data_IF_303320982314
#
_entry.id   IF_303320982314
#
_cell.length_a   1.000
_cell.length_b   1.000
_cell.length_c   1.000
_cell.angle_alpha   90.00
_cell.angle_beta   90.00
_cell.angle_gamma   90.00
#
_symmetry.space_group_name_H-M   'P 1'
#
loop_
_entity.id
_entity.type
_entity.pdbx_description
1 polymer ?
#
# COMPACT_ATOMS: atom_id res chain seq x y z
N UNK A 1 -6.97 -13.11 -22.44
CA UNK A 1 -7.27 -13.25 -21.08
C UNK A 1 -8.76 -12.97 -20.39
N UNK A 2 -8.83 -11.55 -21.24
CA UNK A 2 -10.49 -10.40 -20.70
C UNK A 2 -11.34 -11.20 -20.68
N UNK A 3 -11.62 -12.49 -21.63
CA UNK A 3 -13.27 -12.74 -21.89
C UNK A 3 -13.70 -13.85 -20.20
N UNK A 4 -12.85 -14.01 -19.36
CA UNK A 4 -13.17 -14.62 -18.19
C UNK A 4 -13.96 -13.94 -17.06
N UNK A 5 -13.36 -12.69 -16.93
CA UNK A 5 -13.59 -11.67 -15.47
C UNK A 5 -14.74 -11.03 -16.21
N UNK A 6 -15.31 -10.87 -17.21
CA UNK A 6 -16.71 -10.22 -17.85
C UNK A 6 -17.57 -11.27 -17.67
N UNK A 7 -17.14 -12.76 -17.32
CA UNK A 7 -18.41 -13.48 -16.94
C UNK A 7 -18.45 -13.12 -15.65
N UNK A 8 -17.83 -13.21 -14.74
CA UNK A 8 -17.63 -13.40 -13.05
C UNK A 8 -18.65 -12.07 -12.77
N UNK A 9 -17.87 -10.92 -13.50
CA UNK A 9 -18.79 -9.55 -13.16
C UNK A 9 -20.64 -9.72 -14.25
N UNK A 10 -20.53 -10.42 -14.91
CA UNK A 10 -21.75 -10.66 -16.05
C UNK A 10 -22.76 -11.79 -14.29
N UNK A 11 -22.21 -12.38 -14.06
CA UNK A 11 -22.83 -13.53 -12.93
C UNK A 11 -23.20 -12.58 -11.58
N UNK A 12 -22.32 -11.87 -11.33
CA UNK A 12 -22.35 -10.65 -9.66
C UNK A 12 -23.98 -9.82 -10.04
N UNK A 13 -23.88 -8.85 -11.47
CA UNK A 13 -24.67 -8.21 -12.12
C UNK A 13 -25.81 -9.29 -11.97
N UNK A 14 -25.75 -10.32 -12.37
CA UNK A 14 -27.03 -11.33 -12.44
C UNK A 14 -27.89 -11.63 -10.50
N UNK A 15 -26.77 -11.66 -9.92
CA UNK A 15 -27.40 -12.15 -8.77
C UNK A 15 -28.18 -10.71 -7.79
N UNK A 16 -27.36 -9.76 -7.86
CA UNK A 16 -27.61 -8.74 -7.67
C UNK A 16 -28.50 -7.35 -7.91
N UNK A 17 -29.37 -8.01 -8.97
CA UNK A 17 -30.23 -7.47 -9.97
C UNK A 17 -31.53 -8.23 -8.81
N UNK A 18 -31.67 -9.88 -8.83
CA UNK A 18 -33.01 -9.84 -7.61
C UNK A 18 -33.14 -9.23 -6.83
N UNK A 19 -31.84 -9.16 -5.79
CA UNK A 19 -32.27 -8.64 -4.75
C UNK A 19 -32.51 -7.21 -4.81
N UNK A 20 -31.96 -6.75 -5.22
CA UNK A 20 -32.43 -5.00 -5.71
C UNK A 20 -33.88 -5.04 -6.18
N UNK A 21 -34.32 -5.82 -7.19
CA UNK A 21 -35.84 -6.03 -7.46
C UNK A 21 -36.45 -6.45 -6.38
N UNK A 22 -36.40 -7.75 -5.40
CA UNK A 22 -36.90 -7.77 -4.52
C UNK A 22 -36.77 -6.71 -3.23
N UNK A 23 -36.03 -6.09 -3.17
CA UNK A 23 -35.68 -4.90 -2.31
C UNK A 23 -36.57 -3.50 -2.61
N UNK A 24 -36.42 -3.54 -4.12
CA UNK A 24 -37.73 -2.25 -4.28
C UNK A 24 -38.92 -2.83 -4.61
N UNK A 25 -39.73 -4.06 -4.91
CA UNK A 25 -40.82 -4.30 -4.51
C UNK A 25 -41.18 -4.39 -3.39
N UNK A 26 -40.10 -4.78 -1.95
CA UNK A 26 -40.37 -4.94 -0.94
C UNK A 26 -40.49 -3.53 -0.48
N UNK A 27 -39.99 -2.27 -0.72
CA UNK A 27 -39.95 -0.91 -0.52
C UNK A 27 -41.64 -0.45 -1.04
N UNK A 28 -41.90 -0.48 -2.49
CA UNK A 28 -43.00 -0.48 -2.95
C UNK A 28 -44.21 -1.17 -2.34
N UNK A 29 -43.90 -2.48 -2.04
CA UNK A 29 -45.10 -2.89 -1.04
C UNK A 29 -45.21 -2.62 0.05
N UNK A 30 -44.33 -2.08 0.87
CA UNK A 30 -44.25 -1.45 1.93
C UNK A 30 -44.82 0.05 2.12
N UNK A 31 -44.54 1.09 0.95
CA UNK A 31 -45.67 1.70 0.89
C UNK A 31 -46.89 1.83 0.18
N UNK A 32 -46.79 0.64 -0.41
CA UNK A 32 -48.36 0.08 -1.06
C UNK A 32 -49.74 -0.05 0.13
N UNK A 33 -48.88 -1.10 0.99
CA UNK A 33 -49.29 -1.57 2.41
C UNK A 33 -49.76 -0.52 3.55
N UNK A 34 -49.04 0.46 2.93
CA UNK A 34 -49.31 1.82 4.23
C UNK A 34 -50.15 2.64 3.63
N UNK A 35 -50.37 2.66 2.03
CA UNK A 35 -51.53 3.38 1.38
C UNK A 35 -53.03 2.54 1.38
N UNK A 36 -52.79 1.23 1.83
CA UNK A 36 -53.80 0.42 1.86
C UNK A 36 -54.73 0.00 3.27
N UNK A 37 -53.45 0.52 4.49
CA UNK A 37 -53.72 0.77 5.51
C UNK A 37 -54.13 2.16 6.12
N UNK A 38 -54.07 2.71 5.05
CA UNK A 38 -55.28 3.63 5.39
C UNK A 38 -56.72 3.90 4.57
N UNK A 39 -56.81 2.27 3.75
CA UNK A 39 -57.85 1.87 2.40
C UNK A 39 -58.06 0.80 2.87
N UNK A 40 -58.46 0.36 3.82
CA UNK A 40 -59.58 -0.59 4.00
C UNK A 40 -60.23 -0.86 5.14
N UNK A 41 -61.08 0.54 5.42
CA UNK A 41 -62.45 0.80 5.77
C UNK A 41 -63.32 0.85 5.14
N UNK A 42 -63.72 -0.74 4.38
CA UNK A 42 -65.59 -0.67 3.97
C UNK A 42 -65.30 0.11 2.36
N UNK A 43 -66.49 0.56 1.78
CA UNK A 43 -66.49 1.01 0.41
C UNK A 43 -66.47 2.56 0.93
N UNK A 44 -66.12 3.32 0.55
CA UNK A 44 -65.30 4.79 0.34
C UNK A 44 -66.89 5.46 0.57
N UNK A 45 -66.39 6.29 1.53
CA UNK A 45 -67.81 7.17 1.55
C UNK A 45 -67.72 8.13 0.36
N UNK A 46 -68.26 7.74 -0.63
CA UNK A 46 -68.58 8.35 -1.76
C UNK A 46 -68.98 10.09 -1.43
N UNK A 47 -68.42 10.85 -1.55
CA UNK A 47 -68.78 12.48 -1.38
C UNK A 47 -69.13 12.62 -0.01
N UNK A 48 -68.58 13.50 0.84
CA UNK A 48 -68.17 14.49 1.38
C UNK A 48 -67.18 15.01 1.45
N UNK A 49 -66.54 15.69 0.95
CA UNK A 49 -65.04 16.20 0.96
C UNK A 49 -63.93 16.16 1.91
N UNK A 50 -63.25 15.61 2.00
CA UNK A 50 -61.62 15.63 2.91
C UNK A 50 -61.30 17.06 2.99
N UNK A 51 -62.04 17.68 3.98
CA UNK A 51 -61.80 19.03 4.87
C UNK A 51 -60.60 19.58 5.08
N UNK A 52 -59.88 18.59 5.41
CA UNK A 52 -58.22 18.47 6.46
C UNK A 52 -57.44 19.31 5.29
N UNK A 53 -56.70 20.35 6.12
CA UNK A 53 -55.52 20.55 5.40
C UNK A 53 -54.39 20.16 5.48
N UNK A 54 -54.34 19.25 6.06
CA UNK A 54 -52.99 18.92 6.75
C UNK A 54 -53.37 17.17 6.71
N UNK A 55 -51.47 17.13 6.29
CA UNK A 55 -51.47 15.32 6.29
C UNK A 55 -51.18 14.95 7.80
N UNK A 56 -51.78 13.86 7.80
CA UNK A 56 -51.45 12.71 9.01
C UNK A 56 -50.33 12.19 9.45
N UNK A 57 -49.33 12.21 10.03
CA UNK A 57 -48.10 11.46 10.20
C UNK A 57 -48.75 10.52 11.34
N UNK A 58 -48.43 9.24 11.09
CA UNK A 58 -48.76 8.13 11.74
C UNK A 58 -47.32 8.15 12.82
N UNK A 59 -47.38 7.99 14.20
CA UNK A 59 -46.23 8.24 15.16
C UNK A 59 -46.45 7.85 16.33
N UNK A 60 -46.18 7.54 16.95
CA UNK A 60 -45.88 6.79 18.56
C UNK A 60 -45.07 6.88 19.53
N UNK A 61 -45.58 7.93 19.93
CA UNK A 61 -44.25 8.26 21.48
C UNK A 61 -45.32 8.47 22.21
N UNK A 62 -44.65 8.15 23.81
CA UNK A 62 -45.14 8.25 24.90
C UNK A 62 -46.09 10.00 25.35
N UNK A 63 -47.09 10.19 25.75
CA UNK A 63 -47.66 11.06 26.57
C UNK A 63 -48.52 11.13 27.47
N UNK A 64 -48.21 12.04 28.75
CA UNK A 64 -48.98 12.40 29.76
C UNK A 64 -49.95 13.22 29.46
N UNK A 65 -50.91 13.54 30.20
CA UNK A 65 -52.27 14.25 30.21
C UNK A 65 -53.08 14.68 31.20
N UNK A 66 -53.40 15.43 31.46
CA UNK A 66 -54.16 15.89 32.93
C UNK A 66 -55.42 16.91 32.31
N UNK A 67 -56.77 16.84 33.25
CA UNK A 67 -57.48 17.76 33.14
C UNK A 67 -57.14 18.51 33.85
N UNK A 68 -57.76 19.76 33.32
CA UNK A 68 -57.26 21.14 33.52
C UNK A 68 -58.56 22.05 33.93
N UNK A 69 -58.70 22.70 34.79
CA UNK A 69 -59.83 23.95 34.97
C UNK A 69 -60.13 24.96 33.88
N UNK A 70 -60.71 25.70 33.99
CA UNK A 70 -60.47 26.85 33.23
C UNK A 70 -59.52 27.64 33.92
N UNK A 71 -59.70 27.96 35.16
CA UNK A 71 -58.34 28.48 35.82
C UNK A 71 -56.74 27.89 35.45
N UNK A 72 -56.08 27.21 34.94
CA UNK A 72 -55.42 26.34 34.99
C UNK A 72 -54.21 25.62 35.50
N UNK A 73 -55.73 25.29 36.87
CA UNK A 73 -55.26 24.41 37.72
C UNK A 73 -55.31 23.11 37.61
N UNK A 74 -54.88 22.01 37.95
CA UNK A 74 -54.89 20.64 37.99
C UNK A 74 -56.47 19.93 38.70
N UNK A 75 -57.01 19.78 37.82
CA UNK A 75 -58.14 18.84 38.61
C UNK A 75 -57.89 17.32 38.64
N UNK A 76 -57.34 16.83 37.54
CA UNK A 76 -57.37 15.29 37.96
C UNK A 76 -55.25 14.94 37.90
N UNK A 77 -55.20 13.43 38.13
CA UNK A 77 -53.81 12.93 38.22
C UNK A 77 -53.75 12.58 36.43
N UNK A 78 -52.45 12.69 36.17
CA UNK A 78 -51.49 12.37 35.23
C UNK A 78 -52.37 10.97 34.84
N UNK A 79 -52.57 10.67 33.34
CA UNK A 79 -52.74 9.53 32.52
C UNK A 79 -52.17 9.40 31.64
N UNK A 80 -52.14 7.93 31.18
CA UNK A 80 -50.55 8.05 29.96
C UNK A 80 -51.69 7.41 28.86
N UNK A 81 -51.10 8.15 27.48
CA UNK A 81 -51.30 7.93 26.23
C UNK A 81 -50.08 7.67 25.61
N UNK A 82 -50.68 7.02 24.42
CA UNK A 82 -49.22 6.73 23.27
C UNK A 82 -50.21 7.97 21.50
N UNK A 83 -49.57 8.59 21.15
CA UNK A 83 -49.85 8.98 20.00
C UNK A 83 -50.22 7.74 18.73
N UNK A 84 -51.17 8.66 18.35
CA UNK A 84 -51.28 7.24 16.92
C UNK A 84 -51.44 8.13 15.64
N UNK A 85 -51.83 9.20 15.43
CA UNK A 85 -51.58 10.30 14.34
C UNK A 85 -50.92 11.65 14.99
N UNK A 86 -50.62 12.46 13.90
CA UNK A 86 -50.60 14.12 14.44
C UNK A 86 -50.94 14.38 13.32
N UNK A 87 -51.16 15.94 13.76
CA UNK A 87 -51.27 16.99 12.74
C UNK A 87 -51.00 18.01 13.43
N UNK A 88 -50.95 19.72 12.12
CA UNK A 88 -50.37 20.68 13.09
C UNK A 88 -51.72 21.41 13.95
N UNK A 89 -52.94 21.28 13.85
CA UNK A 89 -54.27 21.45 14.89
C UNK A 89 -54.20 20.51 15.88
N UNK A 90 -53.76 19.39 15.87
CA UNK A 90 -54.35 18.71 16.70
C UNK A 90 -53.72 16.70 16.40
N UNK A 91 -54.28 15.74 17.24
CA UNK A 91 -53.70 14.96 17.92
C UNK A 91 -54.67 13.69 18.14
N UNK A 92 -54.10 12.17 17.97
CA UNK A 92 -54.70 11.18 18.38
C UNK A 92 -54.49 10.92 19.24
N UNK A 93 -55.10 10.31 20.32
CA UNK A 93 -54.49 9.90 21.73
C UNK A 93 -55.07 8.68 22.16
N UNK A 94 -54.19 7.49 22.02
CA UNK A 94 -54.64 6.07 22.46
C UNK A 94 -54.09 5.81 23.97
N UNK A 95 -54.82 5.13 24.82
CA UNK A 95 -55.23 5.09 26.00
C UNK A 95 -55.44 3.79 26.71
N UNK A 96 -55.32 3.71 27.69
CA UNK A 96 -55.93 2.34 28.31
C UNK A 96 -56.39 2.52 29.80
N UNK A 97 -55.93 3.60 30.07
CA UNK A 97 -55.67 4.47 31.63
C UNK A 97 -56.97 5.05 32.17
N UNK A 98 -57.91 5.24 30.94
CA UNK A 98 -59.54 6.03 31.29
C UNK A 98 -60.60 5.13 31.24
N UNK A 99 -60.98 4.76 32.66
CA UNK A 99 -62.08 3.97 32.72
C UNK A 99 -63.16 4.58 33.40
N UNK A 100 -64.36 4.18 32.97
CA UNK A 100 -65.55 4.56 34.22
C UNK A 100 -65.74 5.97 33.95
N UNK A 101 -65.93 5.98 35.44
CA UNK A 101 -65.74 8.09 36.18
C UNK A 101 -65.08 8.95 35.30
N UNK A 102 -63.86 8.60 34.93
CA UNK A 102 -62.76 9.02 34.63
C UNK A 102 -63.35 9.56 32.62
N UNK A 103 -63.67 8.68 32.52
CA UNK A 103 -64.65 8.50 31.21
C UNK A 103 -65.98 9.58 30.98
N UNK A 104 -66.39 9.60 32.15
CA UNK A 104 -67.53 10.94 31.98
C UNK A 104 -67.14 12.39 32.15
N UNK A 105 -65.65 12.58 32.75
CA UNK A 105 -64.96 13.80 32.84
C UNK A 105 -64.39 14.45 31.14
N UNK A 106 -64.52 13.02 30.54
CA UNK A 106 -63.66 13.59 29.38
C UNK A 106 -64.53 13.96 28.13
N UNK A 107 -65.76 15.11 28.11
CA UNK A 107 -66.75 15.70 27.71
C UNK A 107 -66.04 16.07 26.64
N UNK A 108 -66.32 16.09 25.35
CA UNK A 108 -66.03 16.81 24.07
C UNK A 108 -66.56 18.29 24.11
N UNK A 109 -65.62 18.90 23.12
CA UNK A 109 -65.48 20.60 23.00
C UNK A 109 -65.81 21.42 24.52
N UNK A 110 -65.97 20.57 25.59
CA UNK A 110 -65.57 20.91 27.02
C UNK A 110 -64.42 20.81 27.71
N UNK A 111 -64.11 19.83 27.76
CA UNK A 111 -62.55 19.21 28.58
C UNK A 111 -61.61 19.70 28.24
N UNK A 112 -60.21 20.55 28.66
CA UNK A 112 -59.12 20.84 28.32
C UNK A 112 -58.07 20.21 29.21
N UNK A 113 -57.09 19.83 28.65
CA UNK A 113 -56.04 18.86 28.92
C UNK A 113 -54.63 19.71 29.00
N UNK A 114 -54.02 19.65 29.82
CA UNK A 114 -52.60 19.63 30.41
C UNK A 114 -51.86 18.54 29.73
N UNK A 115 -51.21 18.89 28.37
CA UNK A 115 -50.39 17.59 27.83
C UNK A 115 -49.00 17.57 27.97
N UNK A 116 -47.84 16.66 28.49
CA UNK A 116 -46.70 16.67 28.40
C UNK A 116 -46.39 15.72 27.41
N UNK A 117 -45.56 15.93 26.37
CA UNK A 117 -45.03 14.81 24.87
C UNK A 117 -43.72 14.37 25.13
N UNK A 118 -43.30 12.95 25.52
CA UNK A 118 -42.47 13.07 25.58
C UNK A 118 -41.69 12.14 24.41
N UNK A 119 -41.26 13.11 23.62
CA UNK A 119 -40.12 12.85 22.45
C UNK A 119 -38.82 11.92 22.69
N UNK A 120 -39.02 10.74 22.12
CA UNK A 120 -37.53 9.94 21.95
C UNK A 120 -36.23 10.89 21.85
N UNK A 121 -35.10 10.67 22.63
CA UNK A 121 -34.44 11.22 22.65
C UNK A 121 -34.16 12.54 22.26
N UNK A 122 -35.38 13.18 23.09
CA UNK A 122 -34.71 15.36 23.17
C UNK A 122 -34.87 15.16 24.68
N UNK A 123 -34.17 16.02 24.92
CA UNK A 123 -34.17 16.39 26.48
C UNK A 123 -34.76 17.35 27.24
N UNK A 124 -36.18 17.45 26.46
CA UNK A 124 -37.08 18.91 26.86
C UNK A 124 -38.48 17.95 26.55
N UNK A 125 -39.35 17.52 27.34
CA UNK A 125 -40.72 17.62 26.84
C UNK A 125 -41.40 18.88 26.39
N UNK A 126 -42.62 19.05 24.98
CA UNK A 126 -43.41 19.54 24.79
C UNK A 126 -44.61 19.62 25.55
N UNK A 127 -44.94 20.94 26.29
CA UNK A 127 -45.58 21.01 26.99
C UNK A 127 -47.22 21.61 26.35
N UNK A 128 -48.02 21.28 26.18
CA UNK A 128 -49.27 21.64 25.73
C UNK A 128 -50.67 22.11 25.88
N UNK A 129 -51.35 22.54 25.70
CA UNK A 129 -53.05 22.65 25.84
C UNK A 129 -53.78 22.36 25.01
N UNK A 130 -54.82 21.50 24.58
CA UNK A 130 -55.71 20.93 24.32
C UNK A 130 -57.41 20.52 24.65
N UNK A 131 -58.01 20.80 23.42
CA UNK A 131 -59.59 20.51 24.01
C UNK A 131 -59.77 18.94 23.43
N UNK A 132 -60.50 18.47 23.51
CA UNK A 132 -60.92 17.18 23.39
C UNK A 132 -61.92 17.43 22.47
N UNK A 133 -61.87 16.66 21.36
CA UNK A 133 -63.09 17.00 20.31
C UNK A 133 -63.50 15.90 19.90
N UNK A 134 -62.95 14.77 20.18
CA UNK A 134 -63.98 13.32 20.21
C UNK A 134 -63.41 12.12 21.00
N UNK A 135 -64.24 11.20 21.24
CA UNK A 135 -63.80 9.80 21.96
C UNK A 135 -64.46 8.83 21.36
N UNK A 136 -63.28 7.68 20.89
CA UNK A 136 -64.44 6.75 20.57
C UNK A 136 -63.55 5.02 21.49
N UNK A 137 -64.44 4.41 21.89
CA UNK A 137 -64.02 3.25 22.39
C UNK A 137 -63.67 2.24 21.33
N UNK A 138 -62.77 1.62 21.39
CA UNK A 138 -62.26 0.14 20.33
C UNK A 138 -62.73 -0.86 21.04
N UNK A 139 -63.40 -1.52 20.03
CA UNK A 139 -64.24 -2.49 20.99
C UNK A 139 -63.62 -3.93 20.66
N UNK A 140 -61.89 -4.13 19.90
CA UNK A 140 -61.83 -5.17 19.06
C UNK A 140 -60.47 -5.57 20.26
N UNK A 141 -60.60 -4.70 21.58
CA UNK A 141 -59.45 -5.33 22.50
C UNK A 141 -59.90 -5.83 23.43
N UNK A 142 -59.32 -6.69 24.21
CA UNK A 142 -59.76 -7.68 25.50
C UNK A 142 -59.84 -6.67 26.42
N UNK A 143 -58.73 -5.30 26.66
CA UNK A 143 -58.87 -4.03 27.74
C UNK A 143 -59.75 -3.21 26.87
N UNK A 144 -59.93 -2.34 28.09
CA UNK A 144 -61.14 -1.15 27.39
C UNK A 144 -59.85 -0.15 26.78
N UNK A 145 -59.59 0.04 25.31
CA UNK A 145 -58.98 0.86 24.67
C UNK A 145 -59.93 1.98 24.13
N UNK A 146 -59.92 3.15 24.32
CA UNK A 146 -59.91 4.51 24.27
C UNK A 146 -59.13 5.28 22.91
N UNK A 147 -59.58 5.95 21.93
CA UNK A 147 -58.90 6.72 21.31
C UNK A 147 -59.69 8.28 21.09
N UNK A 148 -58.78 9.22 21.68
CA UNK A 148 -59.39 10.40 22.19
C UNK A 148 -58.58 11.72 20.50
N UNK A 149 -59.48 12.50 20.07
CA UNK A 149 -58.94 13.46 18.76
C UNK A 149 -58.99 14.68 20.00
N UNK A 150 -58.00 15.28 19.67
CA UNK A 150 -57.92 16.60 20.55
C UNK A 150 -57.42 17.84 19.46
N UNK A 151 -57.46 19.02 19.89
CA UNK A 151 -57.35 20.02 19.30
C UNK A 151 -56.24 20.98 19.73
N UNK A 152 -55.29 21.24 19.39
CA UNK A 152 -54.53 22.48 20.40
C UNK A 152 -54.78 23.62 20.60
N UNK A 153 -54.66 24.41 21.72
CA UNK A 153 -55.45 25.29 21.97
C UNK A 153 -53.67 26.21 22.25
N UNK A 154 -52.99 25.92 23.32
CA UNK A 154 -51.84 26.50 22.85
C UNK A 154 -50.59 25.49 23.16
N UNK A 155 -49.38 26.21 22.28
CA UNK A 155 -48.93 25.33 21.79
C UNK A 155 -47.19 26.08 21.31
N UNK A 156 -45.87 26.01 21.98
CA UNK A 156 -45.17 26.97 21.04
C UNK A 156 -44.86 26.62 19.89
N UNK A 157 -44.82 27.88 18.74
CA UNK A 157 -44.31 27.04 17.47
C UNK A 157 -43.42 26.41 17.17
N UNK A 158 -42.47 26.73 18.33
CA UNK A 158 -40.71 25.73 18.00
C UNK A 158 -41.28 24.23 18.49
N UNK A 159 -41.99 23.94 19.51
CA UNK A 159 -41.93 22.87 20.17
C UNK A 159 -43.24 22.18 18.90
N UNK A 160 -44.21 22.61 18.32
CA UNK A 160 -44.81 21.98 17.27
C UNK A 160 -43.98 21.74 15.86
N UNK A 161 -42.90 22.84 15.94
CA UNK A 161 -41.89 22.27 14.32
C UNK A 161 -41.06 20.92 15.08
N UNK A 162 -40.88 21.08 16.13
CA UNK A 162 -40.01 19.91 16.94
C UNK A 162 -40.73 18.87 16.27
N UNK A 163 -42.18 18.22 17.27
CA UNK A 163 -42.73 17.53 17.01
C UNK A 163 -43.36 16.95 15.40
N UNK A 164 -43.39 18.02 14.75
CA UNK A 164 -43.36 17.29 12.86
C UNK A 164 -42.22 17.04 12.31
N UNK A 165 -41.09 17.74 12.80
CA UNK A 165 -39.52 17.26 12.55
C UNK A 165 -39.48 16.14 12.64
N UNK A 166 -39.62 15.81 14.28
CA UNK A 166 -39.16 14.45 14.60
C UNK A 166 -40.33 13.16 14.18
N UNK A 167 -41.68 13.50 13.60
CA UNK A 167 -42.86 12.91 12.95
C UNK A 167 -41.88 12.13 11.58
N UNK A 168 -41.74 13.44 10.93
CA UNK A 168 -41.43 13.24 9.61
C UNK A 168 -40.21 12.36 9.30
N UNK A 169 -39.33 12.58 10.39
CA UNK A 169 -38.07 11.81 11.00
C UNK A 169 -38.15 10.37 10.56
N UNK A 170 -39.17 9.75 11.65
CA UNK A 170 -39.61 8.55 11.96
C UNK A 170 -40.52 8.18 10.67
N UNK A 171 -40.78 8.73 9.71
CA UNK A 171 -41.55 8.44 8.58
C UNK A 171 -40.22 8.00 7.60
N UNK A 172 -39.05 8.52 7.45
CA UNK A 172 -37.61 8.87 6.84
C UNK A 172 -36.77 7.45 6.88
N UNK A 173 -36.68 7.35 8.56
CA UNK A 173 -36.27 6.35 8.90
C UNK A 173 -36.16 4.91 8.13
N UNK A 174 -36.63 4.12 7.32
CA UNK A 174 -36.78 2.76 6.88
C UNK A 174 -36.06 3.19 5.45
N UNK A 175 -36.37 4.09 4.94
CA UNK A 175 -35.68 4.58 4.07
C UNK A 175 -34.23 4.92 4.10
N UNK A 176 -33.95 5.45 4.91
CA UNK A 176 -32.72 6.10 5.21
C UNK A 176 -31.52 4.78 5.11
N UNK A 177 -32.59 3.78 6.56
CA UNK A 177 -31.80 2.38 6.63
C UNK A 177 -31.59 1.94 5.79
N UNK A 178 -32.78 1.72 4.83
CA UNK A 178 -32.48 0.71 3.32
C UNK A 178 -31.36 1.56 2.36
N UNK A 179 -30.73 2.66 2.64
CA UNK A 179 -29.87 3.17 1.91
C UNK A 179 -28.63 3.09 2.37
N UNK A 180 -28.83 3.24 3.82
CA UNK A 180 -27.16 2.52 4.33
C UNK A 180 -27.06 1.08 3.87
N UNK A 181 -27.71 0.23 3.78
CA UNK A 181 -27.99 -1.22 3.44
C UNK A 181 -27.42 -1.12 2.35
N UNK A 182 -27.97 -0.36 0.68
CA UNK A 182 -27.67 -0.52 0.07
C UNK A 182 -25.81 -0.22 -0.61
N UNK A 183 -25.72 0.84 0.38
CA UNK A 183 -24.28 1.30 0.27
C UNK A 183 -23.36 0.10 0.89
N UNK A 184 -23.91 -0.67 1.76
CA UNK A 184 -23.01 -1.63 2.21
C UNK A 184 -22.87 -2.51 1.12
N UNK A 185 -23.51 -2.87 0.49
CA UNK A 185 -23.89 -4.09 -0.35
C UNK A 185 -23.11 -3.27 -1.68
N UNK A 186 -23.01 -2.68 -1.98
CA UNK A 186 -21.87 -1.76 -2.96
C UNK A 186 -20.51 -1.79 -2.66
N UNK A 187 -20.00 -1.40 -1.49
CA UNK A 187 -18.86 -1.09 -0.58
C UNK A 187 -18.46 -2.72 -0.97
N UNK A 188 -19.03 -3.74 -0.76
CA UNK A 188 -18.72 -4.92 -0.26
C UNK A 188 -18.47 -5.80 -1.80
N UNK A 189 -19.24 -6.06 -3.00
CA UNK A 189 -19.12 -5.64 -4.35
C UNK A 189 -17.56 -5.56 -4.48
N UNK A 190 -17.54 -3.93 -4.48
CA UNK A 190 -16.43 -3.35 -4.60
C UNK A 190 -14.86 -4.18 -4.21
N UNK A 191 -15.75 -4.42 -2.79
CA UNK A 191 -14.13 -4.56 -2.29
C UNK A 191 -13.98 -6.07 -2.55
N UNK A 192 -14.74 -7.07 -3.02
CA UNK A 192 -14.72 -8.30 -3.50
C UNK A 192 -13.97 -8.22 -5.14
N UNK A 193 -14.56 -7.18 -5.53
CA UNK A 193 -13.85 -6.28 -7.19
C UNK A 193 -12.42 -6.34 -7.40
N UNK A 194 -11.64 -6.06 -6.01
CA UNK A 194 -10.33 -5.54 -5.99
C UNK A 194 -9.75 -6.29 -5.66
N UNK A 195 -10.23 -7.42 -4.67
CA UNK A 195 -9.60 -8.91 -4.38
C UNK A 195 -9.59 -10.05 -6.12
N UNK A 196 -10.40 -10.04 -6.46
CA UNK A 196 -10.38 -10.65 -8.12
C UNK A 196 -9.25 -10.12 -8.64
N UNK A 197 -9.34 -9.04 -9.02
CA UNK A 197 -8.17 -8.08 -9.98
C UNK A 197 -6.96 -8.26 -9.53
N UNK A 198 -6.66 -8.12 -8.17
CA UNK A 198 -5.80 -8.37 -7.74
C UNK A 198 -4.55 -9.68 -7.84
N UNK A 199 -6.06 -10.78 -7.64
CA UNK A 199 -5.29 -12.46 -8.11
C UNK A 199 -4.58 -12.35 -9.50
N UNK A 200 -5.58 -11.77 -10.22
CA UNK A 200 -5.29 -11.69 -12.01
C UNK A 200 -3.26 -10.73 -12.32
N UNK A 201 -3.22 -10.16 -11.56
CA UNK A 201 -2.16 -9.38 -11.12
C UNK A 201 -1.13 -10.46 -11.26
N UNK A 202 -1.55 -10.98 -9.82
CA UNK A 202 -0.40 -11.41 -9.22
C UNK A 202 0.42 -12.72 -9.87
N UNK A 203 -0.55 -13.24 -10.73
CA UNK A 203 -0.45 -14.86 -12.13
C UNK A 203 0.79 -14.07 -12.68
N UNK A 204 0.36 -12.49 -13.36
CA UNK A 204 1.35 -11.67 -14.45
C UNK A 204 2.86 -11.79 -13.67
N UNK A 205 2.51 -11.19 -12.19
CA UNK A 205 3.74 -11.06 -11.43
C UNK A 205 4.87 -12.49 -11.36
N UNK A 206 3.60 -13.42 -11.10
CA UNK A 206 4.59 -15.10 -10.79
C UNK A 206 5.04 -14.97 -12.27
N UNK A 207 4.73 -15.38 -13.46
CA UNK A 207 4.93 -15.39 -14.48
C UNK A 207 6.56 -14.87 -14.62
N UNK A 208 6.55 -13.54 -15.01
CA UNK A 208 7.77 -12.67 -15.06
C UNK A 208 8.83 -12.80 -13.76
N UNK A 209 8.41 -13.08 -12.55
CA UNK A 209 9.28 -13.62 -11.73
C UNK A 209 10.09 -15.18 -12.51
N UNK A 210 9.07 -15.81 -12.67
CA UNK A 210 9.64 -17.20 -13.16
C UNK A 210 10.37 -17.17 -14.49
N UNK A 211 9.96 -16.24 -15.78
CA UNK A 211 11.13 -16.06 -16.67
C UNK A 211 11.80 -15.11 -16.66
N UNK A 212 12.67 -14.44 -15.25
CA UNK A 212 13.80 -13.79 -15.22
C UNK A 212 14.53 -14.63 -14.57
N UNK A 213 14.18 -15.55 -13.32
CA UNK A 213 14.71 -16.91 -12.85
C UNK A 213 15.32 -17.33 -13.82
N UNK A 214 14.34 -18.19 -14.94
CA UNK A 214 14.97 -18.83 -16.75
C UNK A 214 16.00 -17.54 -17.29
N UNK A 215 16.16 -16.76 -17.05
CA UNK A 215 17.04 -15.87 -17.34
C UNK A 215 18.18 -15.95 -16.80
N UNK A 216 18.07 -16.37 -15.78
CA UNK A 216 19.11 -16.12 -14.76
C UNK A 216 20.14 -17.24 -14.78
N UNK A 217 19.20 -18.52 -14.69
CA UNK A 217 19.78 -20.09 -15.34
C UNK A 217 20.64 -20.00 -16.47
N UNK A 218 20.06 -19.35 -17.73
CA UNK A 218 20.95 -19.80 -19.32
C UNK A 218 22.58 -18.79 -18.37
N UNK A 219 22.18 -17.60 -17.97
CA UNK A 219 22.96 -16.42 -17.77
C UNK A 219 24.50 -17.15 -17.32
N UNK A 220 23.59 -17.96 -15.75
CA UNK A 220 24.97 -19.08 -15.11
C UNK A 220 25.48 -20.03 -15.81
N UNK A 221 24.60 -20.71 -16.93
CA UNK A 221 24.40 -21.78 -17.55
C UNK A 221 26.22 -21.29 -18.88
N UNK A 222 25.93 -19.69 -19.30
CA UNK A 222 26.73 -19.31 -20.18
C UNK A 222 28.07 -18.58 -19.64
N UNK A 223 27.96 -18.59 -18.07
CA UNK A 223 29.05 -17.92 -17.34
C UNK A 223 30.34 -19.31 -17.51
N UNK A 224 29.47 -20.62 -16.80
CA UNK A 224 30.43 -21.73 -16.65
C UNK A 224 31.03 -22.37 -18.34
N UNK A 225 30.07 -21.84 -19.36
CA UNK A 225 31.01 -22.57 -20.62
C UNK A 225 32.23 -21.44 -20.87
N UNK A 226 31.77 -19.97 -20.65
CA UNK A 226 33.06 -19.33 -20.83
C UNK A 226 34.38 -19.72 -19.79
N UNK A 227 34.05 -20.13 -18.52
CA UNK A 227 34.98 -20.35 -17.45
C UNK A 227 35.53 -21.34 -17.61
N UNK A 228 34.99 -22.57 -18.98
CA UNK A 228 35.76 -24.37 -19.28
C UNK A 228 36.41 -23.55 -20.41
N UNK A 229 36.02 -22.52 -21.50
CA UNK A 229 36.83 -22.55 -22.76
C UNK A 229 38.34 -21.49 -22.06
N UNK A 230 37.80 -20.74 -20.79
CA UNK A 230 38.80 -19.68 -20.21
C UNK A 230 40.10 -20.90 -19.63
N UNK A 231 39.56 -21.98 -19.47
CA UNK A 231 40.23 -22.81 -18.58
C UNK A 231 41.13 -23.99 -19.52
N UNK A 232 40.51 -24.19 -20.62
CA UNK A 232 41.30 -25.07 -21.80
C UNK A 232 42.29 -23.81 -22.83
N UNK A 233 41.77 -22.48 -22.54
CA UNK A 233 42.76 -21.50 -22.69
C UNK A 233 44.01 -21.09 -22.64
N UNK A 234 43.92 -21.37 -21.30
CA UNK A 234 45.15 -21.24 -20.49
C UNK A 234 45.66 -22.60 -20.33
N UNK A 235 45.26 -23.98 -20.41
CA UNK A 235 46.04 -25.05 -20.30
C UNK A 235 46.77 -25.30 -21.67
N UNK A 236 46.34 -24.59 -22.76
CA UNK A 236 46.95 -24.39 -24.35
C UNK A 236 47.90 -23.52 -24.26
N UNK A 237 48.15 -22.46 -23.43
CA UNK A 237 48.63 -21.03 -23.60
C UNK A 237 49.92 -22.02 -22.34
N UNK A 238 49.55 -22.54 -21.57
CA UNK A 238 50.78 -23.18 -20.40
C UNK A 238 51.78 -24.37 -21.53
N UNK A 239 51.02 -25.21 -22.01
CA UNK A 239 51.44 -26.40 -23.17
C UNK A 239 52.35 -25.32 -23.87
N UNK A 240 52.09 -24.17 -24.80
CA UNK A 240 52.75 -23.69 -25.64
C UNK A 240 54.38 -23.14 -25.03
N UNK A 241 53.94 -22.32 -23.81
CA UNK A 241 55.24 -22.04 -22.63
C UNK A 241 56.25 -22.98 -22.41
N UNK A 242 55.83 -24.10 -22.29
CA UNK A 242 56.68 -25.07 -22.03
C UNK A 242 57.28 -25.62 -23.39
N UNK A 243 56.90 -25.91 -24.41
CA UNK A 243 57.25 -26.04 -25.39
C UNK A 243 58.41 -24.88 -25.86
N UNK A 244 57.82 -23.93 -25.64
CA UNK A 244 58.98 -22.26 -25.63
C UNK A 244 60.30 -22.85 -24.66
N UNK A 245 60.30 -23.25 -23.70
CA UNK A 245 61.46 -23.32 -22.67
C UNK A 245 61.69 -24.24 -23.30
N UNK A 246 61.51 -25.76 -23.16
CA UNK A 246 62.14 -26.67 -24.12
C UNK A 246 62.89 -26.60 -24.92
N UNK A 247 62.36 -25.76 -26.59
CA UNK A 247 62.91 -24.76 -28.00
C UNK A 247 64.15 -24.17 -26.93
N UNK A 248 63.95 -23.60 -26.01
CA UNK A 248 64.83 -21.86 -25.98
C UNK A 248 66.31 -22.97 -24.94
N UNK A 249 65.80 -24.23 -24.52
CA UNK A 249 67.17 -25.01 -23.64
C UNK A 249 67.72 -25.61 -24.87
N UNK A 250 66.99 -25.96 -26.10
CA UNK A 250 68.03 -26.98 -26.78
C UNK A 250 68.46 -26.01 -28.44
N UNK A 251 68.03 -24.64 -28.34
CA UNK A 251 69.23 -23.74 -28.39
C UNK A 251 70.05 -23.63 -28.04
N UNK A 252 70.16 -23.00 -26.75
CA UNK A 252 71.05 -23.09 -26.02
C UNK A 252 72.27 -24.39 -26.24
N UNK A 253 71.93 -25.54 -25.84
CA UNK A 253 72.59 -26.61 -26.07
C UNK A 253 73.08 -27.36 -27.13
N UNK A 254 72.94 -26.52 -28.62
CA UNK A 254 72.68 -26.32 -29.82
C UNK A 254 74.04 -25.14 -29.66
N UNK A 255 73.77 -24.11 -29.36
CA UNK A 255 75.18 -23.13 -29.23
C UNK A 255 76.19 -23.83 -28.47
N UNK A 256 76.30 -23.63 -27.45
CA UNK A 256 77.05 -24.44 -27.00
C UNK A 256 77.89 -26.08 -27.41
N UNK A 257 77.13 -26.63 -27.96
CA UNK A 257 78.33 -27.79 -28.71
C UNK A 257 78.69 -27.39 -30.47
N UNK A 258 77.74 -26.01 -30.69
CA UNK A 258 78.60 -25.06 -31.38
C UNK A 258 79.79 -24.71 -31.20
N UNK A 259 79.79 -23.80 -30.15
CA UNK A 259 81.21 -23.32 -29.29
C UNK A 259 82.31 -24.52 -29.17
N UNK A 260 81.50 -26.17 -28.95
CA UNK A 260 83.23 -26.56 -28.43
C UNK A 260 83.44 -27.34 -29.65
N UNK A 261 82.26 -27.45 -30.44
CA UNK A 261 82.78 -27.92 -32.04
C UNK A 261 83.70 -26.65 -32.66
N UNK A 262 83.54 -25.48 -32.35
CA UNK A 262 84.49 -24.42 -32.83
C UNK A 262 85.79 -23.92 -32.11
N UNK A 263 85.81 -24.63 -30.82
CA UNK A 263 87.11 -24.39 -30.20
C UNK A 263 87.67 -25.84 -30.46
N UNK A 264 86.70 -26.64 -31.00
CA UNK A 264 87.92 -28.42 -31.52
C UNK A 264 88.17 -28.06 -32.79
N UNK A 265 87.57 -27.36 -33.71
CA UNK A 265 87.97 -27.20 -34.67
C UNK A 265 89.87 -26.08 -35.28
N UNK A 266 89.38 -24.90 -33.96
CA UNK A 266 90.35 -24.32 -33.82
C UNK A 266 91.42 -25.00 -33.46
N UNK A 267 91.32 -25.82 -32.23
CA UNK A 267 92.58 -26.62 -32.09
C UNK A 267 93.01 -27.39 -32.67
N UNK A 268 92.36 -27.91 -33.66
CA UNK A 268 92.72 -28.82 -35.07
C UNK A 268 93.63 -27.81 -36.05
N UNK A 269 93.10 -26.72 -36.17
CA UNK A 269 93.25 -25.75 -37.18
C UNK A 269 94.86 -25.53 -36.65
N UNK A 270 94.89 -24.45 -35.39
CA UNK A 270 96.45 -24.22 -34.46
C UNK A 270 97.03 -25.56 -34.67
N UNK A 271 96.66 -27.19 -34.60
CA UNK A 271 97.56 -28.05 -34.29
C UNK A 271 97.98 -28.37 -35.99
N UNK A 272 97.22 -27.71 -37.24
CA UNK A 272 97.60 -27.87 -38.27
C UNK A 272 98.36 -26.75 -38.92
N UNK A 273 99.02 -25.80 -38.06
CA UNK A 273 99.09 -24.70 -38.12
C UNK A 273 100.45 -24.62 -37.62
N UNK A 274 100.79 -25.51 -36.02
CA UNK A 274 101.95 -25.98 -35.86
C UNK A 274 102.82 -26.62 -36.34
N UNK A 275 101.59 -27.59 -37.17
CA UNK A 275 102.28 -28.52 -38.13
C UNK A 275 103.17 -28.28 -39.60
N UNK A 276 103.02 -26.78 -39.60
CA UNK A 276 103.41 -26.26 -40.68
C UNK A 276 104.23 -25.16 -40.59
N UNK A 277 104.89 -24.96 -39.67
CA UNK A 277 106.28 -24.36 -39.02
C UNK A 277 107.47 -25.53 -39.18
N UNK A 278 107.34 -26.23 -40.67
CA UNK A 278 109.12 -26.77 -40.82
C UNK A 278 108.64 -26.75 -42.25
N UNK A 279 109.17 -25.30 -43.01
CA UNK A 279 110.11 -25.60 -44.24
C UNK A 279 109.07 -24.88 -45.60
N UNK A 280 110.14 -24.38 -46.34
CA UNK A 280 109.29 -23.16 -47.22
C UNK A 280 109.02 -23.53 -48.55
N UNK A 281 108.92 -23.02 -49.32
CA UNK A 281 109.27 -22.24 -51.16
C UNK A 281 108.00 -22.83 -52.31
N UNK A 282 107.10 -22.17 -53.01
CA UNK A 282 107.47 -22.22 -54.17
C UNK A 282 106.24 -22.78 -54.24
N UNK A 283 104.95 -22.46 -54.84
CA UNK A 283 104.88 -21.33 -56.75
C UNK A 283 103.82 -20.59 -56.48
N UNK A 284 104.55 -19.03 -56.52
CA UNK A 284 103.58 -17.88 -57.26
C UNK A 284 103.12 -18.49 -58.94
N UNK A 285 102.56 -18.30 -59.60
CA UNK A 285 102.22 -18.30 -60.60
C UNK A 285 101.66 -19.99 -61.04
N UNK A 286 100.62 -20.17 -61.22
CA UNK A 286 99.59 -20.79 -61.79
C UNK A 286 97.91 -20.56 -61.76
N UNK A 287 96.73 -19.28 -62.06
CA UNK A 287 95.57 -19.75 -62.81
C UNK A 287 94.36 -18.93 -61.35
N UNK A 288 94.49 -17.40 -61.68
CA UNK A 288 94.32 -16.32 -62.81
C UNK A 288 93.22 -16.68 -64.19
N UNK A 289 92.22 -18.16 -63.87
CA UNK A 289 91.61 -18.35 -65.37
C UNK A 289 90.34 -19.05 -65.07
N UNK A 290 89.85 -18.44 -63.42
CA UNK A 290 88.64 -18.93 -63.86
C UNK A 290 87.33 -18.27 -62.90
N UNK A 291 87.72 -17.24 -63.07
CA UNK A 291 86.78 -16.18 -62.64
C UNK A 291 86.80 -14.71 -63.84
N UNK A 292 85.84 -14.77 -64.70
CA UNK A 292 85.25 -14.07 -65.36
C UNK A 292 84.96 -14.55 -67.17
N UNK A 293 83.93 -14.82 -67.43
CA UNK A 293 83.20 -14.43 -68.72
C UNK A 293 81.94 -15.83 -68.99
N UNK A 294 80.79 -15.46 -68.04
CA UNK A 294 79.78 -15.68 -69.22
C UNK A 294 78.69 -14.60 -68.61
N UNK A 295 78.44 -13.49 -69.02
CA UNK A 295 77.13 -12.89 -68.60
C UNK A 295 75.60 -13.76 -69.48
N UNK A 296 74.78 -13.43 -69.67
CA UNK A 296 73.70 -13.44 -69.88
C UNK A 296 72.83 -14.25 -69.88
N UNK A 297 71.70 -13.21 -68.89
CA UNK A 297 70.20 -12.73 -70.07
C UNK A 297 69.04 -13.97 -69.87
N UNK A 298 68.25 -13.77 -69.11
CA UNK A 298 67.01 -14.10 -69.52
C UNK A 298 66.04 -15.18 -69.88
N UNK A 299 64.89 -15.03 -69.15
CA UNK A 299 63.60 -15.93 -69.85
C UNK A 299 63.21 -17.09 -69.66
N UNK A 300 61.78 -17.41 -68.44
CA UNK A 300 60.67 -18.03 -68.75
C UNK A 300 60.77 -19.51 -69.03
N UNK A 301 59.44 -19.65 -67.45
CA UNK A 301 58.52 -20.54 -67.77
C UNK A 301 58.47 -22.08 -67.80
N UNK A 302 57.81 -22.53 -67.35
CA UNK A 302 57.27 -24.09 -67.27
C UNK A 302 57.55 -24.85 -66.16
N UNK A 303 56.64 -25.29 -64.99
CA UNK A 303 55.86 -26.48 -64.99
C UNK A 303 56.52 -27.99 -64.05
N UNK A 304 56.32 -28.21 -63.06
CA UNK A 304 56.16 -29.21 -62.50
C UNK A 304 55.95 -29.42 -61.11
N UNK A 305 54.06 -29.39 -61.66
CA UNK A 305 53.04 -30.10 -60.35
C UNK A 305 53.44 -30.99 -59.29
N UNK A 306 52.26 -30.66 -58.20
CA UNK A 306 51.66 -30.95 -57.22
C UNK A 306 52.32 -31.21 -56.09
N UNK A 307 51.70 -30.10 -55.20
CA UNK A 307 51.21 -30.43 -53.96
C UNK A 307 49.83 -29.59 -53.65
N UNK A 308 49.30 -30.85 -53.04
CA UNK A 308 47.74 -30.42 -52.56
C UNK A 308 47.50 -29.19 -52.17
N UNK A 309 46.84 -28.17 -52.56
CA UNK A 309 46.35 -27.00 -51.86
C UNK A 309 45.61 -27.91 -50.30
N UNK A 310 45.89 -28.13 -49.65
CA UNK A 310 45.04 -27.63 -48.18
C UNK A 310 44.64 -26.48 -47.91
N UNK A 311 43.10 -26.08 -48.39
CA UNK A 311 42.42 -24.76 -48.03
C UNK A 311 43.12 -24.37 -46.32
N UNK A 312 44.09 -23.67 -46.41
CA UNK A 312 44.74 -23.06 -45.17
C UNK A 312 43.79 -21.89 -45.04
N UNK A 313 42.29 -22.49 -44.39
CA UNK A 313 41.49 -21.14 -43.49
C UNK A 313 42.23 -20.34 -43.31
N UNK A 314 41.76 -18.71 -43.71
CA UNK A 314 42.36 -17.76 -43.37
C UNK A 314 43.07 -17.77 -41.62
N UNK A 315 44.18 -18.29 -41.54
CA UNK A 315 44.99 -17.87 -40.30
C UNK A 315 44.39 -16.13 -39.93
N UNK A 316 43.15 -16.05 -39.06
CA UNK A 316 43.17 -15.04 -38.25
C UNK A 316 44.16 -15.39 -37.47
N UNK A 317 45.04 -14.39 -38.11
CA UNK A 317 46.27 -13.77 -36.75
C UNK A 317 45.53 -12.90 -35.81
N UNK A 318 45.50 -13.96 -34.48
CA UNK A 318 44.70 -13.66 -33.57
C UNK A 318 45.85 -12.51 -33.17
N UNK A 319 45.89 -11.52 -33.29
CA UNK A 319 46.09 -10.83 -32.52
C UNK A 319 46.21 -10.20 -31.11
N UNK A 320 47.28 -10.91 -30.66
CA UNK A 320 47.24 -10.96 -29.29
C UNK A 320 46.94 -8.91 -29.23
N UNK A 321 45.92 -9.07 -29.15
CA UNK A 321 45.14 -7.95 -28.08
C UNK A 321 45.80 -8.64 -26.47
N UNK A 322 46.77 -8.40 -26.56
CA UNK A 322 47.08 -7.53 -24.90
C UNK A 322 46.15 -7.36 -24.43
N UNK A 323 45.65 -8.33 -23.21
CA UNK A 323 45.14 -7.41 -22.60
C UNK A 323 45.27 -6.66 -22.22
N UNK A 324 45.17 -4.97 -22.63
CA UNK A 324 45.72 -3.90 -22.39
C UNK A 324 45.36 -3.80 -20.68
N UNK A 325 45.98 -3.42 -20.00
CA UNK A 325 45.48 -3.08 -18.56
C UNK A 325 44.21 -1.81 -18.08
N UNK A 326 43.93 -1.45 -19.71
CA UNK A 326 42.59 -0.81 -19.89
C UNK A 326 41.00 -1.79 -19.92
N UNK A 327 41.52 -2.77 -20.29
CA UNK A 327 40.26 -3.79 -20.09
C UNK A 327 40.17 -4.60 -19.12
N UNK A 328 41.19 -4.71 -18.34
CA UNK A 328 40.75 -4.76 -16.65
C UNK A 328 40.31 -3.94 -15.87
N UNK A 329 40.73 -2.82 -16.15
CA UNK A 329 40.47 -1.65 -15.81
C UNK A 329 38.54 -1.50 -15.66
N UNK A 330 38.32 -1.77 -16.91
CA UNK A 330 37.31 -1.68 -17.60
C UNK A 330 36.15 -2.48 -16.58
N UNK A 331 36.40 -3.77 -17.15
CA UNK A 331 35.22 -4.76 -16.08
C UNK A 331 35.48 -4.38 -14.47
N UNK A 332 36.51 -3.90 -13.83
CA UNK A 332 36.86 -3.22 -12.01
C UNK A 332 35.80 -2.12 -12.51
N UNK A 333 35.37 -0.90 -13.15
CA UNK A 333 34.73 -0.11 -13.39
C UNK A 333 33.17 -0.35 -13.80
N UNK A 334 33.22 -2.09 -14.54
CA UNK A 334 31.99 -1.83 -14.26
C UNK A 334 31.08 -2.54 -13.30
N UNK A 335 31.81 -3.51 -12.41
CA UNK A 335 31.50 -3.76 -11.11
C UNK A 335 31.33 -2.91 -9.86
N UNK A 336 32.51 -1.66 -9.97
CA UNK A 336 32.16 -0.73 -8.79
C UNK A 336 30.67 0.24 -9.69
N UNK A 337 30.08 0.40 -10.34
CA UNK A 337 29.05 0.90 -10.86
C UNK A 337 27.91 0.25 -10.65
N UNK A 338 27.33 -1.49 -10.78
CA UNK A 338 26.93 -1.94 -10.26
C UNK A 338 26.65 -1.63 -8.67
N UNK A 339 27.57 -2.34 -8.25
CA UNK A 339 27.44 -2.21 -6.59
C UNK A 339 27.15 -0.70 -6.13
N UNK A 340 27.22 0.45 -7.21
CA UNK A 340 27.03 1.66 -6.36
C UNK A 340 25.49 1.73 -6.98
N UNK A 341 24.93 1.57 -7.91
CA UNK A 341 23.59 1.62 -8.40
C UNK A 341 22.65 0.73 -7.61
N UNK A 342 23.18 -0.61 -6.85
CA UNK A 342 22.75 -1.70 -5.98
C UNK A 342 22.68 -0.43 -4.58
N UNK A 343 23.30 -0.05 -4.50
CA UNK A 343 23.27 1.14 -2.86
C UNK A 343 22.44 2.29 -3.37
N UNK A 344 22.37 2.67 -4.28
CA UNK A 344 21.26 3.35 -4.68
C UNK A 344 19.92 3.56 -4.51
N UNK A 345 19.54 1.76 -5.35
CA UNK A 345 18.08 1.53 -5.56
C UNK A 345 17.90 1.07 -3.31
N UNK A 346 19.15 0.54 -2.66
CA UNK A 346 18.59 0.07 -1.29
C UNK A 346 18.36 1.55 -0.38
N UNK A 347 19.41 2.80 -0.64
CA UNK A 347 19.18 3.93 -0.71
C UNK A 347 17.64 4.59 -0.93
N UNK A 348 17.13 5.05 -1.90
CA UNK A 348 15.90 4.69 -2.28
C UNK A 348 14.71 4.31 -1.68
N UNK A 349 14.52 2.74 -1.80
CA UNK A 349 13.80 2.09 -1.18
C UNK A 349 13.69 2.27 0.45
N UNK A 350 14.92 2.31 1.17
CA UNK A 350 14.90 2.65 2.69
C UNK A 350 14.60 4.33 2.69
N UNK A 351 14.25 5.39 1.35
CA UNK A 351 14.18 6.57 2.37
C UNK A 351 12.31 6.92 1.54
N UNK A 352 11.66 5.41 1.02
CA UNK A 352 10.56 5.63 0.65
C UNK A 352 10.04 5.09 2.03
N UNK A 353 10.45 3.95 2.74
CA UNK A 353 9.78 3.64 3.76
C UNK A 353 9.85 4.30 4.69
N UNK A 354 10.95 4.72 4.81
CA UNK A 354 10.99 6.32 6.15
C UNK A 354 9.88 7.17 5.96
N UNK A 355 9.56 7.47 4.63
CA UNK A 355 8.69 8.74 4.19
C UNK A 355 7.26 8.06 4.75
N UNK A 356 6.81 7.07 4.26
CA UNK A 356 5.14 6.54 5.01
C UNK A 356 5.53 6.35 5.93
N UNK A 357 6.36 6.02 6.93
CA UNK A 357 6.22 5.90 8.39
C UNK A 357 5.87 6.82 8.97
N UNK A 358 6.76 8.11 8.67
CA UNK A 358 6.66 9.38 9.00
C UNK A 358 5.26 10.47 8.88
N UNK A 359 4.75 10.16 7.43
CA UNK A 359 3.31 10.11 7.25
C UNK A 359 2.19 9.35 8.22
N UNK A 360 2.53 7.97 8.48
CA UNK A 360 1.80 7.12 9.32
C UNK A 360 1.73 7.74 10.58
N UNK A 361 3.00 8.22 11.28
CA UNK A 361 3.20 8.83 12.53
C UNK A 361 2.22 10.43 12.60
N UNK A 362 2.48 11.22 11.49
CA UNK A 362 2.04 12.30 11.39
C UNK A 362 0.40 12.64 11.75
N UNK A 363 -0.35 11.47 10.66
CA UNK A 363 -1.20 11.04 10.41
C UNK A 363 -2.02 11.28 12.34
N UNK A 364 -1.31 9.68 12.97
CA UNK A 364 -1.66 9.10 14.27
C UNK A 364 -1.41 10.56 15.14
N UNK A 365 -0.53 11.25 15.25
CA UNK A 365 -0.65 12.46 16.13
C UNK A 365 -1.50 13.42 15.57
N UNK A 366 -2.23 13.87 14.43
CA UNK A 366 -2.67 14.40 14.12
C UNK A 366 -4.23 14.30 14.62
N UNK A 367 -4.77 13.12 14.49
CA UNK A 367 -6.10 12.52 15.02
C UNK A 367 -6.06 11.74 16.63
N UNK A 368 -4.95 11.20 17.23
CA UNK A 368 -4.85 10.97 18.55
C UNK A 368 -4.50 11.68 19.19
N UNK A 369 -4.77 13.07 19.78
CA UNK A 369 -3.58 14.26 20.55
C UNK A 369 -3.95 14.18 21.90
N UNK A 370 -5.60 13.58 22.37
CA UNK A 370 -5.74 12.53 23.61
C UNK A 370 -5.68 11.63 23.91
N UNK A 371 -4.54 10.62 23.28
CA UNK A 371 -3.96 9.07 23.49
C UNK A 371 -2.90 9.57 24.56
N UNK A 372 -2.77 8.24 25.30
CA UNK A 372 -1.73 8.12 26.35
C UNK A 372 -0.57 8.08 25.08
N UNK A 373 -0.43 7.74 24.10
CA UNK A 373 0.94 7.60 23.15
C UNK A 373 0.77 8.31 22.35
N UNK A 374 0.25 9.79 22.45
CA UNK A 374 0.37 10.63 21.93
C UNK A 374 1.84 11.35 21.98
N UNK A 375 2.37 11.16 23.10
CA UNK A 375 3.95 12.00 23.35
C UNK A 375 4.98 10.92 22.85
N UNK A 376 4.51 9.55 22.55
CA UNK A 376 5.44 8.32 22.51
C UNK A 376 5.54 8.62 20.77
N UNK A 377 4.40 9.22 20.43
CA UNK A 377 4.32 9.24 18.51
C UNK A 377 5.13 10.14 18.09
N UNK A 378 4.80 11.54 18.56
CA UNK A 378 5.63 12.75 18.30
C UNK A 378 6.84 12.80 18.39
N UNK A 379 7.70 11.81 19.81
CA UNK A 379 8.97 11.47 20.03
C UNK A 379 9.43 10.74 18.16
N UNK A 380 8.99 9.62 18.31
CA UNK A 380 9.25 8.78 17.19
C UNK A 380 8.97 9.48 15.96
N UNK A 381 8.21 10.51 15.92
CA UNK A 381 8.04 11.31 14.43
C UNK A 381 9.25 11.92 14.45
N UNK A 382 10.09 12.75 15.60
CA UNK A 382 11.08 13.67 15.90
C UNK A 382 12.20 12.83 15.20
N UNK A 383 12.09 11.55 15.89
CA UNK A 383 13.64 10.47 15.21
C UNK A 383 13.54 10.43 14.10
N UNK A 384 12.05 10.22 13.46
CA UNK A 384 12.53 9.94 12.23
C UNK A 384 12.79 10.83 11.00
N UNK A 385 12.16 11.95 11.61
CA UNK A 385 12.56 12.75 10.77
C UNK A 385 14.09 13.20 10.80
N UNK A 386 14.68 13.48 12.02
CA UNK A 386 15.96 13.27 12.00
C UNK A 386 16.63 12.50 11.58
N UNK A 387 16.55 11.41 11.24
CA UNK A 387 17.31 10.21 10.72
C UNK A 387 17.18 10.84 9.10
N UNK A 388 16.00 11.07 8.51
CA UNK A 388 16.17 11.68 7.01
C UNK A 388 16.73 13.08 6.70
N UNK A 389 17.19 13.58 8.08
CA UNK A 389 17.70 14.78 7.24
C UNK A 389 16.93 15.76 7.24
N UNK A 390 15.76 15.91 8.03
CA UNK A 390 14.85 16.77 7.67
C UNK A 390 15.04 17.83 8.00
N UNK A 391 14.75 19.45 7.48
CA UNK A 391 14.92 20.74 7.92
C UNK A 391 14.95 20.44 9.53
N UNK A 392 15.79 21.29 9.82
CA UNK A 392 16.52 21.19 11.33
C UNK A 392 15.72 21.47 12.13
N UNK A 393 14.81 22.85 11.55
CA UNK A 393 13.72 24.00 12.64
C UNK A 393 12.14 22.93 12.57
N UNK A 394 12.01 22.26 11.94
CA UNK A 394 11.07 21.28 11.82
C UNK A 394 11.27 19.60 13.21
N UNK A 395 12.32 19.24 13.19
CA UNK A 395 12.66 18.18 13.94
C UNK A 395 12.61 19.00 15.29
N UNK A 396 13.53 20.24 15.49
CA UNK A 396 13.64 20.83 16.46
C UNK A 396 11.77 21.46 17.08
N UNK A 397 11.17 21.40 16.33
CA UNK A 397 9.57 21.98 16.65
C UNK A 397 8.99 21.04 17.08
N UNK A 398 9.08 19.35 16.33
CA UNK A 398 8.37 18.54 17.11
C UNK A 398 9.01 18.34 18.08
N UNK A 399 10.23 17.99 18.66
CA UNK A 399 10.62 18.08 20.23
C UNK A 399 9.90 19.06 21.24
N UNK A 400 10.10 19.88 20.82
CA UNK A 400 9.70 21.31 21.92
C UNK A 400 8.06 21.01 21.72
N UNK A 401 7.42 20.34 20.86
CA UNK A 401 5.80 19.96 21.29
C UNK A 401 5.92 19.03 21.85
N UNK A 402 6.62 17.68 22.34
CA UNK A 402 6.81 16.80 22.97
C UNK A 402 6.60 17.45 24.33
N UNK A 403 7.98 18.46 24.91
CA UNK A 403 8.15 18.97 26.18
C UNK A 403 6.85 19.76 26.19
N UNK A 404 6.11 20.78 25.70
CA UNK A 404 5.61 21.68 26.05
C UNK A 404 4.21 20.75 26.32
N UNK A 405 3.65 20.20 25.44
CA UNK A 405 2.47 19.74 25.54
C UNK A 405 2.32 18.07 27.03
N UNK A 406 3.23 17.53 27.03
CA UNK A 406 4.00 16.56 27.75
C UNK A 406 5.11 16.56 28.82
N UNK A 407 5.28 17.76 29.58
CA UNK A 407 6.26 18.08 30.36
C UNK A 407 6.60 16.47 31.50
N UNK A 408 5.54 15.92 31.83
CA UNK A 408 5.76 15.19 32.46
C UNK A 408 5.87 13.24 32.38
N UNK A 409 6.13 13.45 30.95
CA UNK A 409 6.14 12.08 30.42
C UNK A 409 7.58 11.93 29.76
N UNK A 410 8.34 10.46 30.44
CA UNK A 410 9.76 10.02 29.77
C UNK A 410 10.43 10.09 28.28
N UNK A 411 9.00 10.66 27.63
CA UNK A 411 9.30 11.25 26.32
C UNK A 411 10.14 12.52 26.50
N UNK A 412 9.49 13.54 27.45
CA UNK A 412 9.97 15.07 27.40
C UNK A 412 11.52 14.95 27.85
N UNK A 413 12.01 14.53 28.64
CA UNK A 413 13.35 14.43 29.08
C UNK A 413 13.81 13.98 27.94
N UNK A 414 13.60 12.75 27.19
CA UNK A 414 14.68 12.21 25.66
C UNK A 414 14.68 13.06 24.80
N UNK A 415 13.20 14.61 25.00
CA UNK A 415 13.31 15.15 24.08
C UNK A 415 13.75 16.28 23.58
N UNK A 416 14.46 16.69 25.53
CA UNK A 416 15.24 17.89 25.64
C UNK A 416 16.46 17.55 25.61
N UNK A 417 17.27 16.06 25.71
CA UNK A 417 18.20 15.60 25.72
C UNK A 417 18.59 15.97 23.87
N UNK A 418 17.66 15.38 23.26
CA UNK A 418 17.73 15.34 21.67
C UNK A 418 17.91 16.97 20.95
N UNK A 419 17.27 17.86 21.58
CA UNK A 419 17.05 19.10 21.69
C UNK A 419 18.51 19.83 21.69
N UNK A 420 19.12 19.17 23.06
CA UNK A 420 19.98 20.00 23.85
C UNK A 420 21.73 19.45 22.13
N UNK A 421 21.24 18.12 22.06
CA UNK A 421 22.14 17.17 21.07
C UNK A 421 22.56 18.20 20.04
N UNK A 422 20.90 18.38 19.11
CA UNK A 422 20.76 19.00 18.03
C UNK A 422 21.18 20.80 17.64
N UNK A 423 21.27 21.41 18.86
CA UNK A 423 21.44 22.86 18.62
C UNK A 423 22.75 23.13 19.03
N UNK A 424 24.37 21.64 19.94
CA UNK A 424 25.15 21.67 19.72
C UNK A 424 25.57 21.35 18.83
N UNK A 425 25.16 20.66 17.50
CA UNK A 425 25.60 20.18 16.35
C UNK A 425 26.08 18.43 16.74
N UNK A 426 25.87 18.09 17.87
CA UNK A 426 26.45 16.91 18.36
C UNK A 426 26.17 15.65 17.14
N UNK A 427 26.84 14.66 17.17
CA UNK A 427 26.53 13.61 16.41
C UNK A 427 25.26 12.97 16.87
N UNK A 428 25.18 12.25 16.43
CA UNK A 428 23.88 11.41 16.68
C UNK A 428 24.17 10.07 17.10
N UNK A 429 24.06 10.29 18.77
CA UNK A 429 24.60 8.69 19.19
C UNK A 429 23.21 8.20 19.86
N UNK A 430 23.02 7.13 18.85
CA UNK A 430 21.80 6.06 19.70
C UNK A 430 22.08 5.66 20.75
N UNK A 431 23.16 5.20 21.42
CA UNK A 431 23.47 4.64 22.50
C UNK A 431 23.36 5.95 23.64
N UNK A 432 23.14 7.16 23.85
CA UNK A 432 23.24 8.04 24.96
C UNK A 432 21.50 7.98 25.65
N UNK A 433 20.44 7.54 24.81
CA UNK A 433 19.28 7.32 24.97
C UNK A 433 19.64 6.11 25.87
N UNK A 434 20.33 5.16 25.31
CA UNK A 434 20.15 3.46 26.50
C UNK A 434 20.85 4.14 27.42
N UNK A 435 22.40 4.57 27.50
CA UNK A 435 22.55 4.93 29.00
C UNK A 435 21.36 5.69 30.00
N UNK A 436 20.44 7.12 29.18
CA UNK A 436 19.59 7.79 30.26
C UNK A 436 18.66 7.11 30.73
N UNK A 437 18.37 5.96 29.95
CA UNK A 437 17.13 4.94 30.35
C UNK A 437 17.48 4.28 31.70
N UNK A 438 19.10 3.63 31.35
CA UNK A 438 19.39 2.98 33.08
C UNK A 438 19.99 3.99 33.93
N UNK A 439 19.98 5.45 33.78
CA UNK A 439 20.48 6.20 34.31
C UNK A 439 19.13 6.70 35.45
N UNK A 440 18.34 6.56 34.63
CA UNK A 440 16.73 7.23 35.53
C UNK A 440 15.81 5.85 35.75
N UNK A 441 16.26 4.65 35.93
CA UNK A 441 15.61 3.96 36.14
C UNK A 441 13.83 3.39 35.00
N UNK A 442 14.54 3.85 34.11
CA UNK A 442 13.13 3.85 33.36
C UNK A 442 13.33 2.26 32.57
N UNK A 443 11.97 1.64 32.51
CA UNK A 443 11.80 0.58 31.50
C UNK A 443 13.34 0.48 30.56
N UNK A 444 13.37 -1.14 30.16
CA UNK A 444 14.08 -1.41 29.35
C UNK A 444 13.57 -0.34 27.72
N UNK A 445 14.30 0.02 27.22
CA UNK A 445 13.86 0.86 26.18
C UNK A 445 13.48 -0.57 24.81
N UNK A 446 12.54 0.01 23.93
CA UNK A 446 11.93 -0.60 22.89
C UNK A 446 10.88 -2.09 23.21
N UNK A 447 10.12 -1.76 23.86
CA UNK A 447 9.05 -2.75 23.16
C UNK A 447 8.08 -2.38 22.22
N UNK A 448 8.73 -2.20 20.60
CA UNK A 448 7.19 -1.77 19.72
C UNK A 448 6.08 -2.42 19.79
N UNK A 449 5.75 -3.43 20.47
CA UNK A 449 4.49 -4.49 21.15
C UNK A 449 3.71 -3.36 21.79
N UNK A 450 4.17 -2.40 22.59
CA UNK A 450 2.96 -1.16 23.19
C UNK A 450 2.22 -0.55 22.19
N UNK A 451 2.89 -0.35 21.05
CA UNK A 451 2.37 0.23 19.35
C UNK A 451 1.65 -1.09 18.63
N UNK A 452 1.99 -2.77 19.59
CA UNK A 452 1.14 -3.47 18.13
C UNK A 452 -0.44 -3.73 18.42
N UNK A 453 -1.10 -3.22 19.74
CA UNK A 453 -2.56 -3.35 19.35
C UNK A 453 -3.15 -2.39 18.50
N UNK A 454 -2.46 -1.98 17.55
CA UNK A 454 -3.05 -1.21 16.16
C UNK A 454 -2.27 -1.35 14.94
N UNK A 455 -1.79 -2.70 14.53
CA UNK A 455 -1.86 -3.20 13.47
C UNK A 455 -2.66 -3.81 12.77
N UNK A 456 -4.06 -3.25 12.96
CA UNK A 456 -5.00 -3.64 12.40
C UNK A 456 -5.48 -2.49 11.19
#
# INVERSE_FOLDING_TARGET
MMRREFIYLGWYLLLCIPIIILYIRFSLRSRRERLTLTGDLGPEPTSEEEKREYIRIDSVFPIEFQKIVESGEAEAPFRQGVTRDLSKDGMRIETVTVRGRDLAELSPDKTKLRMVINLPHDTHAVIATATVKWMHKVEESAVDRHIIGISYEDMAESDMERIIKYALWLRRKPDMFALVVVALIVAVAAFFSTILFFKGAKEEFANEIRFRESEKQRLVENIGIIENEKAEAVGRLESITTRYANLRERVKALDEKNRQAGLAQEEKAAASITSMEEKPQVIEEEIEEEIREEVGEDLASEEVTGIKEIESEPIVMLRKTDLTEEDAESGLKITRDMIASEANVYKAFRNYILEEEIQRLDRYSSTHRTSIYHAASLFALGELRYKKRHIKEMIIKVYRDVIKLYPRSKYASYASHRLDQIERNLPYNAYSLRYYSLEYNLPTMYDYRELEPYKE
#
